data_IF_463845254339
#
_entry.id   IF_463845254339
#
_cell.length_a   1.000
_cell.length_b   1.000
_cell.length_c   1.000
_cell.angle_alpha   90.00
_cell.angle_beta   90.00
_cell.angle_gamma   90.00
#
_symmetry.space_group_name_H-M   'P 1'
#
loop_
_entity.id
_entity.type
_entity.pdbx_description
1 polymer ?
#
# COMPACT_ATOMS: atom_id res chain seq x y z
N UNK A 1 0.46 -9.47 -8.94
CA UNK A 1 1.88 -8.44 -8.95
C UNK A 1 1.38 -7.10 -8.20
N UNK A 2 2.12 -6.79 -7.37
CA UNK A 2 1.82 -5.50 -6.91
C UNK A 2 2.89 -4.64 -7.42
N UNK A 3 2.28 -3.27 -8.40
CA UNK A 3 3.09 -2.55 -9.02
C UNK A 3 3.49 -1.47 -8.46
N UNK A 4 3.80 -0.08 -8.70
CA UNK A 4 4.82 0.83 -8.08
C UNK A 4 3.46 2.14 -7.99
N UNK A 5 2.57 2.18 -9.29
CA UNK A 5 1.34 2.89 -9.24
C UNK A 5 0.54 2.46 -7.97
N UNK A 6 -0.01 1.13 -7.58
CA UNK A 6 -0.17 0.69 -6.48
C UNK A 6 -0.17 0.70 -5.32
N UNK A 7 1.27 0.87 -5.24
CA UNK A 7 2.06 1.12 -3.82
C UNK A 7 2.46 2.75 -4.00
N UNK A 8 2.57 3.63 -4.45
CA UNK A 8 1.88 4.96 -4.68
C UNK A 8 0.63 5.32 -4.38
N UNK A 9 -0.24 4.99 -4.68
CA UNK A 9 -1.61 5.04 -4.33
C UNK A 9 -2.11 4.75 -2.98
N UNK A 10 -1.81 3.76 -2.40
CA UNK A 10 -1.84 2.71 -1.41
C UNK A 10 -0.77 4.44 0.12
N UNK A 11 0.85 4.32 -0.73
CA UNK A 11 1.10 5.97 0.19
C UNK A 11 0.69 7.29 -0.03
N UNK A 12 -0.55 7.23 -0.82
CA UNK A 12 -0.27 8.69 -1.52
C UNK A 12 1.02 9.40 -1.70
N UNK A 13 1.63 8.98 -2.65
CA UNK A 13 3.33 9.38 -2.72
C UNK A 13 3.11 9.26 -4.68
N UNK A 14 4.12 9.87 -5.47
CA UNK A 14 3.71 9.93 -6.69
C UNK A 14 4.89 8.40 -7.18
N UNK A 15 4.47 7.88 -8.30
CA UNK A 15 5.36 7.09 -9.16
C UNK A 15 6.72 6.90 -8.96
N UNK A 16 7.33 8.38 -9.28
CA UNK A 16 8.85 8.62 -9.10
C UNK A 16 9.74 8.61 -8.12
N UNK A 17 8.59 8.96 -6.51
CA UNK A 17 9.00 8.71 -5.29
C UNK A 17 9.28 6.82 -5.23
N UNK A 18 7.93 6.26 -5.28
CA UNK A 18 8.44 4.87 -5.01
C UNK A 18 9.25 4.14 -5.75
N UNK A 19 9.57 4.79 -7.07
CA UNK A 19 10.47 3.73 -8.01
C UNK A 19 12.04 3.99 -7.68
N UNK A 20 12.08 5.35 -6.83
CA UNK A 20 13.11 6.16 -5.74
C UNK A 20 13.19 4.81 -4.35
N UNK A 21 12.27 3.92 -3.96
CA UNK A 21 12.43 3.43 -2.54
C UNK A 21 13.35 1.98 -3.10
N UNK A 22 13.49 1.62 -4.74
CA UNK A 22 13.54 0.47 -5.48
C UNK A 22 14.90 0.54 -5.93
N UNK A 23 15.80 2.21 -5.99
CA UNK A 23 16.77 2.44 -6.44
C UNK A 23 17.72 1.82 -5.89
N UNK A 24 19.39 1.56 -6.64
CA UNK A 24 20.38 1.56 -5.84
C UNK A 24 21.20 2.49 -5.91
N UNK A 25 22.27 2.24 -4.88
CA UNK A 25 23.19 3.91 -4.88
C UNK A 25 22.80 5.27 -4.27
N UNK A 26 22.92 6.30 -4.81
CA UNK A 26 23.06 7.71 -4.85
C UNK A 26 21.32 7.88 -5.16
N UNK A 27 20.56 7.13 -6.03
CA UNK A 27 19.27 7.22 -6.34
C UNK A 27 18.25 6.87 -5.27
N UNK A 28 18.78 5.72 -4.21
CA UNK A 28 18.11 5.47 -3.29
C UNK A 28 17.15 6.26 -2.32
N UNK A 29 16.09 6.28 -1.79
CA UNK A 29 15.22 6.75 -1.23
C UNK A 29 15.02 5.96 -0.19
N UNK A 30 14.89 5.37 1.07
CA UNK A 30 13.83 4.94 1.85
C UNK A 30 12.58 5.88 2.02
N UNK A 31 11.96 4.89 1.79
CA UNK A 31 9.71 5.29 2.51
C UNK A 31 10.04 5.50 4.20
N UNK A 32 9.19 6.88 4.36
CA UNK A 32 8.77 7.66 5.58
C UNK A 32 8.12 6.23 6.65
N UNK A 33 8.12 6.79 7.74
CA UNK A 33 7.43 6.03 8.39
C UNK A 33 6.17 5.79 8.11
N UNK A 34 5.16 7.02 7.97
CA UNK A 34 3.90 6.97 7.67
C UNK A 34 3.80 6.37 5.80
N UNK A 35 4.62 6.00 5.14
CA UNK A 35 4.55 5.27 4.26
C UNK A 35 4.68 3.43 4.56
N UNK A 36 5.15 3.37 5.30
CA UNK A 36 5.42 2.41 6.33
C UNK A 36 4.35 1.37 6.92
N UNK A 37 3.63 2.49 7.74
CA UNK A 37 2.55 2.17 8.22
C UNK A 37 1.84 2.37 7.55
N UNK A 38 1.20 3.15 6.50
CA UNK A 38 -0.04 3.29 5.33
C UNK A 38 0.18 0.95 4.36
N UNK A 39 1.27 0.72 3.96
CA UNK A 39 1.67 -0.22 3.44
C UNK A 39 1.63 -1.52 4.77
N UNK A 40 1.65 -1.06 5.86
CA UNK A 40 1.73 -2.22 7.36
C UNK A 40 0.14 -2.69 6.84
N UNK A 41 -0.78 -1.44 7.27
CA UNK A 41 -2.36 -1.37 7.30
C UNK A 41 -2.52 -2.19 6.01
N UNK A 42 -2.42 -1.90 4.76
CA UNK A 42 -2.92 -2.26 3.59
C UNK A 42 -2.76 -4.03 3.79
N UNK A 43 -1.44 -4.17 4.10
CA UNK A 43 -0.87 -5.77 4.29
C UNK A 43 -1.83 -6.49 5.23
N UNK A 44 -2.34 -6.23 6.07
CA UNK A 44 -3.12 -6.64 7.61
C UNK A 44 -4.36 -7.04 6.78
N UNK A 45 -5.07 -5.58 6.34
CA UNK A 45 -6.45 -5.40 5.74
C UNK A 45 -6.34 -7.00 4.80
N UNK A 46 -5.07 -7.32 3.41
CA UNK A 46 -5.61 -8.17 2.58
C UNK A 46 -5.01 -9.37 3.32
N UNK A 47 -4.25 -10.15 3.90
CA UNK A 47 -4.07 -10.77 4.79
C UNK A 47 -5.85 -11.41 5.91
N UNK A 48 -6.19 -10.35 6.08
CA UNK A 48 -7.39 -10.87 7.00
C UNK A 48 -8.73 -10.87 6.02
N UNK A 49 -8.60 -10.17 4.97
CA UNK A 49 -9.83 -10.12 3.96
C UNK A 49 -10.84 -10.53 4.00
N UNK A 50 -10.35 -11.78 3.77
CA UNK A 50 -11.52 -13.43 3.74
C UNK A 50 -12.19 -13.46 5.30
N UNK A 51 -11.36 -13.55 6.15
CA UNK A 51 -11.85 -13.92 7.18
C UNK A 51 -12.76 -12.52 7.78
N UNK A 52 -12.63 -11.75 7.35
CA UNK A 52 -13.17 -10.43 8.14
C UNK A 52 -14.64 -10.57 7.99
N UNK A 53 -15.49 -9.59 8.67
CA UNK A 53 -16.65 -9.83 8.89
C UNK A 53 -17.57 -9.20 7.36
N UNK A 54 -18.54 -9.72 7.08
CA UNK A 54 -18.98 -9.41 5.77
C UNK A 54 -19.51 -8.01 5.74
N UNK A 55 -20.27 -7.43 6.92
CA UNK A 55 -20.51 -5.86 7.43
C UNK A 55 -19.12 -4.75 6.99
N UNK A 56 -18.49 -5.50 7.47
CA UNK A 56 -17.29 -4.59 7.37
C UNK A 56 -16.34 -4.67 6.13
N UNK A 57 -16.88 -5.88 5.45
CA UNK A 57 -16.31 -5.71 3.76
C UNK A 57 -17.37 -5.48 2.95
N UNK A 58 -18.25 -5.27 3.22
CA UNK A 58 -19.16 -4.46 2.59
C UNK A 58 -18.66 -2.99 2.77
N UNK A 59 -18.74 -2.80 3.88
CA UNK A 59 -18.29 -1.12 3.78
C UNK A 59 -17.09 -0.45 3.68
N UNK A 60 -16.10 -1.30 3.44
CA UNK A 60 -14.51 -1.22 2.49
C UNK A 60 -14.66 -1.04 1.13
N UNK A 61 -15.50 -2.05 0.88
CA UNK A 61 -15.94 -2.82 -0.84
C UNK A 61 -17.43 -2.84 -0.90
N UNK A 62 -18.49 -1.78 -0.79
CA UNK A 62 -19.67 -2.24 -0.83
C UNK A 62 -20.07 -2.54 -2.67
N UNK A 63 -20.45 -3.68 -2.44
CA UNK A 63 -21.16 -3.91 -3.76
C UNK A 63 -21.53 -3.55 -4.48
N UNK A 64 -21.31 -3.03 -6.17
CA UNK A 64 -21.99 -2.48 -7.11
C UNK A 64 -23.38 -2.52 -7.34
#
# INVERSE_FOLDING_TARGET
MVTYEVIACICSRSDATVQRWFARGDNYRSPMPIDLYHLAIMDFLLENFEEMPEKLKNFLCPPD
#
